data_IF_175390625333
#
_entry.id   IF_175390625333
#
_cell.length_a   1.000
_cell.length_b   1.000
_cell.length_c   1.000
_cell.angle_alpha   90.00
_cell.angle_beta   90.00
_cell.angle_gamma   90.00
#
_symmetry.space_group_name_H-M   'P 1'
#
loop_
_entity.id
_entity.type
_entity.pdbx_description
1 polymer ?
#
# COMPACT_ATOMS: atom_id res chain seq x y z
N UNK A 1 13.24 3.71 6.91
CA UNK A 1 12.74 4.98 7.58
C UNK A 1 12.32 6.18 6.31
N UNK A 2 11.23 6.68 6.81
CA UNK A 2 10.21 7.78 6.01
C UNK A 2 10.53 8.78 7.11
N UNK A 3 10.86 9.72 6.03
CA UNK A 3 10.94 11.40 6.88
C UNK A 3 9.92 11.94 6.15
N UNK A 4 9.10 13.11 6.87
CA UNK A 4 8.32 14.06 5.84
C UNK A 4 8.59 15.40 6.84
N UNK A 5 8.84 16.33 5.57
CA UNK A 5 9.56 17.82 5.77
C UNK A 5 8.94 18.86 5.16
N UNK A 6 7.67 19.55 5.90
CA UNK A 6 7.08 20.82 5.50
C UNK A 6 5.79 19.94 4.89
N UNK A 7 4.88 19.23 4.74
CA UNK A 7 4.50 18.29 4.00
C UNK A 7 3.24 19.32 4.21
N UNK A 8 2.60 19.72 3.07
CA UNK A 8 1.37 20.42 2.54
C UNK A 8 0.61 19.98 1.86
N UNK A 9 -0.20 19.62 1.68
CA UNK A 9 -1.28 19.53 0.43
C UNK A 9 -2.77 20.08 0.24
N UNK A 10 -3.00 20.98 -0.52
CA UNK A 10 -4.00 21.71 -1.27
C UNK A 10 -4.60 20.60 -2.57
N UNK A 11 -5.93 20.46 -2.40
CA UNK A 11 -6.62 20.48 -3.63
C UNK A 11 -7.80 21.78 -3.56
N UNK A 12 -7.59 21.66 -4.99
CA UNK A 12 -8.52 23.64 -5.62
C UNK A 12 -7.89 24.09 -4.66
N UNK A 13 -9.19 24.49 -3.41
CA UNK A 13 -8.64 25.88 -2.55
C UNK A 13 -8.98 25.53 -1.26
N UNK A 14 -8.95 23.94 -0.83
CA UNK A 14 -9.17 23.10 0.09
C UNK A 14 -7.94 22.69 0.57
N UNK A 15 -7.36 23.05 1.94
CA UNK A 15 -5.83 22.12 2.11
C UNK A 15 -6.41 21.43 3.11
N UNK A 16 -5.84 19.74 2.88
CA UNK A 16 -5.92 19.06 3.64
C UNK A 16 -4.76 18.55 4.35
N UNK A 17 -4.04 19.23 4.19
CA UNK A 17 -2.36 18.68 4.92
C UNK A 17 -1.61 19.92 4.87
N UNK A 18 -1.28 20.25 6.26
CA UNK A 18 -0.71 21.85 6.69
C UNK A 18 0.65 21.51 7.58
N UNK A 19 1.84 21.76 6.72
CA UNK A 19 3.07 22.14 7.03
C UNK A 19 3.07 20.61 8.44
N UNK A 20 3.14 19.78 7.70
CA UNK A 20 3.26 17.92 8.48
C UNK A 20 5.07 18.07 8.37
N UNK A 21 5.59 17.89 9.73
CA UNK A 21 6.89 17.01 9.79
C UNK A 21 6.64 16.16 11.19
N UNK A 22 7.08 14.55 10.32
CA UNK A 22 7.08 13.64 10.97
C UNK A 22 8.23 12.27 10.79
N UNK A 23 8.63 11.78 11.16
CA UNK A 23 9.76 10.55 10.93
C UNK A 23 9.47 9.50 11.05
N UNK A 24 9.29 8.24 10.49
CA UNK A 24 8.47 6.95 11.01
C UNK A 24 9.95 6.20 10.61
N UNK A 25 10.19 5.60 12.12
CA UNK A 25 11.43 4.87 12.36
C UNK A 25 11.19 3.44 11.84
N UNK A 26 12.72 3.24 11.32
CA UNK A 26 12.54 1.36 10.19
C UNK A 26 12.17 0.40 11.37
N UNK A 27 11.42 -0.69 11.35
CA UNK A 27 11.32 -1.88 12.08
C UNK A 27 10.16 -1.56 13.55
N UNK A 28 9.49 -0.23 13.26
CA UNK A 28 8.60 -0.03 14.35
C UNK A 28 7.14 -0.17 13.62
N UNK A 29 6.33 0.01 14.30
CA UNK A 29 4.76 -0.50 13.82
C UNK A 29 4.13 0.98 14.64
N UNK A 30 3.70 1.89 13.09
CA UNK A 30 3.09 3.33 13.49
C UNK A 30 1.91 3.13 13.14
N UNK A 31 1.26 3.72 14.16
CA UNK A 31 -0.46 4.74 13.80
C UNK A 31 -0.51 5.64 13.80
N UNK A 32 -1.52 6.23 12.49
CA UNK A 32 -2.09 7.71 12.41
C UNK A 32 -3.18 7.33 12.53
N UNK A 33 -3.77 8.05 13.68
CA UNK A 33 -4.67 8.54 14.44
C UNK A 33 -5.53 9.54 13.86
N UNK A 34 -7.10 10.01 13.65
CA UNK A 34 -7.63 10.66 13.45
C UNK A 34 -9.07 10.74 13.36
N UNK A 35 -9.97 11.67 13.21
CA UNK A 35 -11.45 11.69 12.38
C UNK A 35 -11.24 10.97 11.37
N UNK A 36 -12.65 11.02 10.84
CA UNK A 36 -12.97 10.39 9.16
C UNK A 36 -12.68 11.85 8.57
N UNK A 37 -11.84 12.67 7.53
CA UNK A 37 -11.74 13.42 7.12
C UNK A 37 -10.49 14.22 7.02
N UNK A 38 -9.74 13.61 8.34
CA UNK A 38 -8.33 14.27 8.64
C UNK A 38 -7.46 14.19 7.95
N UNK A 39 -7.93 13.08 6.32
CA UNK A 39 -6.65 13.37 5.38
C UNK A 39 -5.80 12.08 5.70
N UNK A 40 -5.82 11.38 6.81
CA UNK A 40 -5.26 9.97 6.42
C UNK A 40 -4.59 9.46 5.40
N UNK A 41 -5.98 9.09 4.56
CA UNK A 41 -5.68 8.35 3.04
C UNK A 41 -4.88 9.17 2.33
N UNK A 42 -5.41 10.45 2.64
CA UNK A 42 -4.13 11.59 1.61
C UNK A 42 -2.64 11.67 1.68
N UNK A 43 -2.43 11.51 3.51
CA UNK A 43 -0.66 11.27 4.11
C UNK A 43 -0.33 10.19 3.30
N UNK A 44 -1.20 9.03 3.57
CA UNK A 44 -0.62 7.38 3.04
C UNK A 44 -0.35 7.73 1.50
N UNK A 45 -1.20 7.99 0.89
CA UNK A 45 -0.71 8.30 -0.83
C UNK A 45 0.15 9.29 -0.89
N UNK A 46 0.47 10.15 -0.52
CA UNK A 46 1.71 10.92 -0.17
C UNK A 46 3.26 9.78 0.06
N UNK A 47 2.76 9.28 0.87
CA UNK A 47 3.83 8.49 2.18
C UNK A 47 4.34 7.49 0.72
N UNK A 48 3.34 6.86 -0.24
CA UNK A 48 3.78 5.68 -1.02
C UNK A 48 4.01 5.86 -2.44
N UNK A 49 4.13 7.36 -2.59
CA UNK A 49 4.58 8.41 -3.81
C UNK A 49 3.10 8.13 -4.94
N UNK A 50 1.90 8.05 -4.25
CA UNK A 50 0.78 7.55 -5.22
C UNK A 50 0.22 9.06 -5.62
N UNK A 51 1.14 10.22 -4.61
CA UNK A 51 0.69 11.51 -5.04
C UNK A 51 1.80 11.99 -4.57
N UNK A 52 1.65 13.70 -5.57
CA UNK A 52 2.80 14.43 -4.86
C UNK A 52 2.17 15.50 -3.75
N UNK A 53 3.13 16.05 -3.34
CA UNK A 53 2.76 17.18 -1.91
C UNK A 53 2.40 18.46 -3.10
N UNK A 54 1.61 19.29 -2.44
CA UNK A 54 1.57 20.96 -2.87
C UNK A 54 2.70 21.59 -2.73
N UNK A 55 3.46 21.04 -1.51
CA UNK A 55 4.79 21.73 -0.76
C UNK A 55 5.60 20.76 0.19
N UNK A 56 6.69 20.94 0.93
CA UNK A 56 7.27 20.00 1.07
C UNK A 56 8.03 18.89 0.61
N UNK A 57 8.50 17.62 1.06
CA UNK A 57 8.58 16.69 0.51
C UNK A 57 8.43 15.08 1.39
N UNK A 58 8.47 14.36 1.06
CA UNK A 58 8.73 12.66 1.22
C UNK A 58 9.96 12.18 1.18
N UNK A 59 10.88 11.64 1.82
CA UNK A 59 12.04 11.04 1.76
C UNK A 59 11.93 9.89 2.64
N UNK A 60 11.96 8.48 1.89
CA UNK A 60 12.38 7.16 1.96
C UNK A 60 13.48 6.39 1.93
N UNK A 61 14.06 5.96 2.71
CA UNK A 61 15.78 5.52 2.96
C UNK A 61 16.34 6.44 2.22
N UNK A 62 16.15 7.67 2.40
CA UNK A 62 17.08 8.39 2.20
C UNK A 62 16.96 8.66 0.48
N UNK A 63 15.95 8.60 -0.35
CA UNK A 63 15.32 9.20 -1.31
C UNK A 63 13.96 9.65 -1.73
N UNK A 64 14.38 11.25 -2.09
CA UNK A 64 12.98 12.00 -2.38
C UNK A 64 11.70 11.42 -3.40
N UNK A 65 10.86 11.52 -3.02
CA UNK A 65 9.62 10.88 -3.52
C UNK A 65 9.41 11.54 -4.71
N UNK A 66 8.99 11.40 -5.87
CA UNK A 66 8.78 12.40 -7.13
C UNK A 66 10.14 13.50 -7.49
N UNK A 67 11.22 12.87 -7.41
CA UNK A 67 12.35 13.45 -7.78
C UNK A 67 13.44 12.35 -7.53
N UNK A 68 13.90 11.30 -6.51
CA UNK A 68 14.62 10.41 -7.12
C UNK A 68 14.20 9.43 -7.48
N UNK A 69 12.95 9.00 -6.95
CA UNK A 69 12.46 7.69 -7.16
C UNK A 69 11.08 8.22 -7.67
N UNK A 70 9.66 7.28 -8.37
CA UNK A 70 8.19 8.17 -8.13
C UNK A 70 7.43 7.19 -7.03
N UNK A 71 7.99 6.32 -6.28
CA UNK A 71 7.16 5.27 -5.54
C UNK A 71 8.10 4.94 -4.70
N UNK A 72 7.42 4.46 -3.57
CA UNK A 72 8.71 4.64 -2.32
C UNK A 72 8.91 2.79 -2.29
N UNK A 73 9.99 2.80 -2.19
CA UNK A 73 10.83 1.46 -2.78
C UNK A 73 10.97 0.40 -2.33
N UNK A 74 10.56 -1.36 -2.30
CA UNK A 74 10.51 -2.39 -1.56
C UNK A 74 9.05 -2.42 -0.69
N UNK A 75 7.80 -1.34 -0.66
CA UNK A 75 6.90 -1.07 0.31
C UNK A 75 5.73 -1.92 -0.76
N UNK A 76 5.18 -2.56 0.49
CA UNK A 76 3.76 -3.14 -0.13
C UNK A 76 3.13 -2.32 0.64
N UNK A 77 2.06 -2.24 -0.63
CA UNK A 77 0.77 -0.79 -0.06
C UNK A 77 -0.59 -1.49 -0.05
N UNK A 78 -1.28 -1.21 0.42
CA UNK A 78 -2.89 -1.77 1.31
C UNK A 78 -3.60 -0.27 1.40
N UNK A 79 -4.13 0.55 0.50
CA UNK A 79 -5.31 1.70 0.84
C UNK A 79 -6.42 1.10 0.00
N UNK A 80 -7.68 1.36 1.25
CA UNK A 80 -8.41 0.95 1.24
C UNK A 80 -8.72 -0.26 0.88
N UNK A 81 -10.31 -0.68 -0.28
CA UNK A 81 -10.15 -2.20 -0.42
C UNK A 81 -9.10 -2.39 -1.37
N UNK A 82 -8.36 -3.65 -1.12
CA UNK A 82 -7.67 -4.60 -2.74
C UNK A 82 -8.85 -4.80 -3.52
N UNK A 83 -7.67 -4.38 -4.65
CA UNK A 83 -9.00 -4.68 -5.78
C UNK A 83 -8.11 -6.20 -6.74
N UNK A 84 -9.03 -6.96 -6.84
CA UNK A 84 -8.88 -8.14 -7.31
C UNK A 84 -9.91 -8.66 -8.72
N UNK A 85 -9.17 -9.56 -9.49
CA UNK A 85 -9.97 -10.01 -10.21
C UNK A 85 -11.35 -10.72 -9.72
N UNK A 86 -12.54 -10.65 -10.05
CA UNK A 86 -13.65 -11.37 -9.32
C UNK A 86 -13.45 -13.11 -9.96
N UNK A 87 -13.33 -12.90 -11.16
CA UNK A 87 -13.21 -14.36 -11.70
C UNK A 87 -12.16 -15.23 -11.64
N UNK A 88 -10.93 -14.85 -11.26
CA UNK A 88 -9.94 -15.50 -10.94
C UNK A 88 -9.86 -16.29 -9.13
N UNK A 89 -9.22 -17.25 -8.97
CA UNK A 89 -8.97 -17.71 -7.63
C UNK A 89 -7.80 -16.57 -6.81
N UNK A 90 -7.80 -16.69 -5.79
CA UNK A 90 -6.98 -15.71 -4.95
C UNK A 90 -5.50 -16.13 -5.44
N UNK A 91 -4.63 -17.45 -5.31
CA UNK A 91 -3.93 -17.76 -6.10
C UNK A 91 -3.48 -17.03 -7.30
N UNK A 92 -4.44 -17.69 -8.31
CA UNK A 92 -4.43 -16.75 -9.99
C UNK A 92 -4.16 -15.21 -9.85
N UNK A 93 -4.54 -14.39 -8.85
CA UNK A 93 -4.84 -13.22 -8.92
C UNK A 93 -3.21 -12.97 -8.58
N UNK A 94 -2.85 -13.33 -7.34
CA UNK A 94 -1.44 -13.41 -6.79
C UNK A 94 -0.46 -13.36 -8.17
N UNK A 95 -0.39 -14.54 -8.75
CA UNK A 95 0.14 -14.75 -9.63
C UNK A 95 0.19 -14.15 -10.83
N UNK A 96 -0.70 -13.50 -11.32
CA UNK A 96 -0.99 -12.08 -12.29
C UNK A 96 -0.05 -10.96 -11.59
N UNK A 97 0.00 -10.63 -10.47
CA UNK A 97 0.68 -9.98 -9.59
C UNK A 97 2.04 -10.04 -9.82
N UNK A 98 2.55 -11.20 -9.51
CA UNK A 98 4.20 -11.28 -9.20
C UNK A 98 4.74 -11.48 -10.75
N UNK A 99 3.62 -11.65 -11.81
CA UNK A 99 4.00 -12.05 -12.52
C UNK A 99 4.86 -10.32 -14.04
N UNK A 100 4.28 -9.60 -12.83
CA UNK A 100 4.51 -8.25 -14.02
C UNK A 100 5.48 -7.71 -13.26
N UNK A 101 6.35 -8.68 -12.69
CA UNK A 101 8.27 -8.49 -11.90
C UNK A 101 8.89 -9.41 -12.33
N UNK A 102 7.93 -10.45 -11.89
CA UNK A 102 8.77 -11.62 -12.69
C UNK A 102 9.82 -12.32 -11.24
N UNK A 103 9.55 -11.88 -9.64
CA UNK A 103 10.82 -12.46 -9.32
C UNK A 103 10.64 -13.67 -8.16
N UNK A 104 9.09 -13.38 -8.15
CA UNK A 104 8.36 -14.38 -6.66
C UNK A 104 8.21 -15.59 -7.39
N UNK A 105 8.38 -17.11 -7.24
CA UNK A 105 8.34 -18.13 -7.52
C UNK A 105 6.56 -18.69 -7.35
N UNK A 106 6.17 -19.55 -7.42
CA UNK A 106 4.83 -20.02 -7.42
C UNK A 106 4.84 -20.61 -6.22
N UNK A 107 5.47 -21.14 -5.37
CA UNK A 107 5.71 -21.43 -4.22
C UNK A 107 5.52 -20.68 -3.10
N UNK A 108 6.25 -19.69 -3.60
CA UNK A 108 6.54 -18.10 -2.32
C UNK A 108 5.05 -17.72 -2.04
N UNK A 109 4.26 -17.78 -3.74
CA UNK A 109 2.98 -17.55 -3.36
C UNK A 109 2.33 -18.28 -2.70
N UNK A 110 1.97 -19.62 -2.98
CA UNK A 110 1.43 -20.64 -2.16
C UNK A 110 1.51 -20.53 -0.42
N UNK A 111 3.50 -19.87 -0.38
CA UNK A 111 3.79 -19.72 1.23
C UNK A 111 2.99 -18.18 1.66
N UNK A 112 2.74 -17.32 0.87
CA UNK A 112 2.23 -16.41 1.28
C UNK A 112 0.79 -16.25 1.47
N UNK A 113 -0.01 -17.12 0.85
CA UNK A 113 -1.20 -17.65 0.96
C UNK A 113 -2.01 -18.08 2.89
N UNK A 114 -1.30 -19.53 2.76
CA UNK A 114 -0.97 -19.78 3.61
C UNK A 114 -0.60 -18.94 4.63
N UNK A 115 0.40 -18.28 4.93
CA UNK A 115 0.83 -17.19 6.02
C UNK A 115 -0.27 -16.49 6.86
N UNK A 116 -1.40 -15.87 5.66
CA UNK A 116 -2.51 -15.18 5.60
C UNK A 116 -4.04 -16.42 6.03
N UNK A 117 -3.87 -17.83 6.05
CA UNK A 117 -4.46 -18.45 6.39
C UNK A 117 -5.84 -18.75 5.35
N UNK A 118 -5.06 -18.52 4.02
CA UNK A 118 -6.15 -19.21 2.98
C UNK A 118 -5.33 -20.01 2.19
N UNK A 119 -6.22 -20.56 1.58
CA UNK A 119 -5.93 -21.83 0.79
C UNK A 119 -5.49 -21.84 -0.59
N UNK A 120 -4.28 -21.81 -0.65
CA UNK A 120 -3.99 -21.73 -2.39
C UNK A 120 -4.37 -23.05 -3.05
N UNK A 121 -4.93 -23.69 -2.97
CA UNK A 121 -5.55 -24.41 -3.68
C UNK A 121 -6.77 -24.60 -3.86
N UNK A 122 -7.48 -24.04 -3.56
CA UNK A 122 -8.72 -23.35 -3.37
C UNK A 122 -8.78 -22.58 -4.89
N UNK A 123 -10.12 -23.14 -5.75
CA UNK A 123 -10.34 -22.94 -7.32
C UNK A 123 -11.49 -21.78 -6.88
N UNK A 124 -12.00 -21.04 -5.25
CA UNK A 124 -13.22 -20.18 -4.93
C UNK A 124 -12.72 -18.99 -6.04
N UNK A 125 -13.10 -19.02 -6.78
CA UNK A 125 -13.11 -17.37 -7.50
C UNK A 125 -13.45 -16.16 -6.29
N UNK A 126 -12.33 -15.37 -6.97
CA UNK A 126 -12.53 -13.94 -5.50
C UNK A 126 -13.52 -13.46 -5.36
N UNK A 127 -14.05 -13.24 -6.67
CA UNK A 127 -15.62 -12.92 -6.54
C UNK A 127 -16.47 -13.29 -5.63
N UNK A 128 -16.44 -14.43 -4.90
CA UNK A 128 -17.13 -15.50 -3.85
C UNK A 128 -16.72 -15.28 -2.55
N UNK A 129 -15.19 -14.49 -2.39
CA UNK A 129 -14.88 -14.28 -1.05
C UNK A 129 -15.23 -13.22 -0.12
N UNK A 130 -15.72 -13.77 1.11
CA UNK A 130 -15.90 -12.63 1.96
C UNK A 130 -14.78 -11.63 1.99
N UNK A 131 -15.28 -10.79 2.76
CA UNK A 131 -14.75 -9.53 3.21
C UNK A 131 -13.32 -9.73 3.87
N UNK A 132 -12.88 -10.42 5.11
CA UNK A 132 -11.89 -10.99 5.54
C UNK A 132 -10.99 -11.62 4.61
N UNK A 133 -11.82 -12.86 3.84
CA UNK A 133 -10.77 -13.40 2.53
C UNK A 133 -9.82 -12.28 1.80
N UNK A 134 -11.07 -11.38 1.54
CA UNK A 134 -10.10 -10.45 0.37
C UNK A 134 -9.05 -9.24 0.87
N UNK A 135 -9.88 -9.27 2.08
CA UNK A 135 -8.59 -8.16 2.88
C UNK A 135 -7.33 -9.07 3.73
N UNK A 136 -7.05 -10.31 3.79
CA UNK A 136 -6.08 -11.62 3.83
C UNK A 136 -5.50 -11.63 2.70
N UNK A 137 -5.90 -11.60 1.59
CA UNK A 137 -5.66 -11.73 0.24
C UNK A 137 -5.07 -10.64 -0.11
N UNK A 138 -5.16 -9.42 -0.31
CA UNK A 138 -4.67 -8.13 0.14
C UNK A 138 -3.00 -8.16 0.81
N UNK A 139 -3.29 -8.85 2.13
CA UNK A 139 -2.27 -8.69 3.18
C UNK A 139 -0.94 -9.62 2.14
N UNK A 140 -1.62 -10.97 1.39
CA UNK A 140 -0.63 -12.04 0.81
C UNK A 140 0.15 -11.21 -0.23
N UNK A 141 -0.52 -10.20 -0.84
CA UNK A 141 -0.33 -9.28 -2.15
C UNK A 141 1.55 -9.03 -1.96
#
# INVERSE_FOLDING_TARGET
MIEIQNLTKVFQEQTVLQNINATFDAGLIHGVIGKNGAGKTVLLRLLCGLMHPSKGQVIVDGKQLGKDVDFAPDAGIIIETPCFLPYLSGFQNLKELASIRNIISKEEIAEAMEQVKLDPSSRKHVGKYSLGMRQRLGIAQ
#
